data_IF_627624687560
#
_entry.id   IF_627624687560
#
_cell.length_a   1.000
_cell.length_b   1.000
_cell.length_c   1.000
_cell.angle_alpha   90.00
_cell.angle_beta   90.00
_cell.angle_gamma   90.00
#
_symmetry.space_group_name_H-M   'P 1'
#
loop_
_entity.id
_entity.type
_entity.pdbx_description
1 polymer ?
#
# COMPACT_ATOMS: atom_id res chain seq x y z
N UNK A 1 -37.70 -3.49 8.46
CA UNK A 1 -36.87 -2.42 9.48
C UNK A 1 -35.02 -2.51 9.34
N UNK A 2 -34.50 -1.87 8.22
CA UNK A 2 -33.00 -1.76 8.16
C UNK A 2 -32.08 -1.14 8.84
N UNK A 3 -31.40 -1.80 10.06
CA UNK A 3 -30.65 -0.80 11.30
C UNK A 3 -29.43 -0.66 10.44
N UNK A 4 -29.08 0.29 10.11
CA UNK A 4 -28.00 1.04 9.60
C UNK A 4 -27.55 0.99 11.04
N UNK A 5 -25.74 0.64 11.05
CA UNK A 5 -24.92 0.80 12.03
C UNK A 5 -24.66 2.25 12.42
N UNK A 6 -24.94 2.81 12.96
CA UNK A 6 -24.70 3.94 14.07
C UNK A 6 -23.01 4.39 13.64
N UNK A 7 -22.76 4.76 12.84
CA UNK A 7 -21.12 5.32 12.67
C UNK A 7 -20.60 6.10 13.78
N UNK A 8 -19.76 6.14 14.24
CA UNK A 8 -19.47 7.14 15.26
C UNK A 8 -18.99 8.73 14.75
N UNK A 9 -19.22 9.57 15.44
CA UNK A 9 -19.45 10.90 14.68
C UNK A 9 -17.89 11.58 14.13
N UNK A 10 -16.66 10.57 14.85
CA UNK A 10 -15.64 10.86 14.60
C UNK A 10 -15.09 10.17 13.72
N UNK A 11 -15.83 9.18 12.66
CA UNK A 11 -15.42 8.24 11.48
C UNK A 11 -16.33 8.96 10.03
N UNK A 12 -16.32 10.38 10.33
CA UNK A 12 -16.69 11.39 9.23
C UNK A 12 -15.37 11.81 8.60
N UNK A 13 -15.22 11.41 7.20
CA UNK A 13 -14.07 11.68 6.62
C UNK A 13 -13.83 13.46 6.51
N UNK A 14 -14.83 14.46 7.00
CA UNK A 14 -14.63 15.63 7.31
C UNK A 14 -13.93 15.95 8.13
N UNK A 15 -13.98 15.29 9.35
CA UNK A 15 -13.37 15.70 10.39
C UNK A 15 -11.86 15.33 10.70
N UNK A 16 -11.37 14.43 9.54
CA UNK A 16 -9.76 14.69 9.83
C UNK A 16 -8.79 15.87 9.56
N UNK A 17 -7.51 15.67 9.91
CA UNK A 17 -6.60 16.99 9.85
C UNK A 17 -6.61 16.79 8.02
N UNK A 18 -6.00 17.95 7.73
CA UNK A 18 -5.72 18.02 6.31
C UNK A 18 -4.95 16.68 5.71
N UNK A 19 -3.81 16.20 6.60
CA UNK A 19 -3.17 14.91 6.36
C UNK A 19 -4.19 13.86 5.68
N UNK A 20 -4.94 13.68 6.89
CA UNK A 20 -5.57 12.57 7.22
C UNK A 20 -6.68 12.08 5.99
N UNK A 21 -6.98 13.15 5.58
CA UNK A 21 -8.16 13.85 3.86
C UNK A 21 -7.23 13.64 3.09
N UNK A 22 -5.92 13.52 3.02
CA UNK A 22 -4.99 13.38 1.44
C UNK A 22 -4.90 12.15 1.42
N UNK A 23 -4.48 11.16 2.99
CA UNK A 23 -3.97 10.04 2.75
C UNK A 23 -5.35 9.08 2.10
N UNK A 24 -6.25 9.75 2.47
CA UNK A 24 -7.82 8.30 2.13
C UNK A 24 -8.12 8.62 0.82
N UNK A 25 -7.04 9.90 0.05
CA UNK A 25 -7.14 9.60 -1.60
C UNK A 25 -6.91 8.25 -2.03
N UNK A 26 -5.80 7.57 -1.70
CA UNK A 26 -5.40 6.49 -2.10
C UNK A 26 -6.15 4.70 -1.98
N UNK A 27 -7.36 5.46 -0.26
CA UNK A 27 -8.20 4.38 -0.11
C UNK A 27 -9.30 3.65 -0.92
N UNK A 28 -9.46 4.54 -1.94
CA UNK A 28 -9.98 4.08 -3.37
C UNK A 28 -9.64 2.99 -4.21
N UNK A 29 -9.95 2.22 -4.37
CA UNK A 29 -9.22 0.99 -5.56
C UNK A 29 -8.99 1.66 -6.58
N UNK A 30 -10.33 2.63 -7.41
CA UNK A 30 -10.18 3.07 -8.60
C UNK A 30 -8.72 3.78 -9.01
N UNK A 31 -8.36 4.92 -7.91
CA UNK A 31 -7.18 5.36 -8.16
C UNK A 31 -5.98 4.81 -7.84
N UNK A 32 -5.93 3.84 -7.12
CA UNK A 32 -4.74 2.67 -7.16
C UNK A 32 -4.61 2.08 -8.23
N UNK A 33 -5.07 1.42 -9.04
CA UNK A 33 -5.74 1.04 -10.48
C UNK A 33 -4.72 2.15 -11.37
N UNK A 34 -5.36 3.61 -11.20
CA UNK A 34 -4.47 4.69 -12.03
C UNK A 34 -3.44 4.31 -11.86
N UNK A 35 -2.31 4.88 -10.80
CA UNK A 35 -0.87 4.69 -10.65
C UNK A 35 -0.27 3.42 -10.94
N UNK A 36 -1.33 2.38 -10.89
CA UNK A 36 -0.37 1.28 -11.29
C UNK A 36 -0.24 1.36 -13.04
N UNK A 37 -1.38 1.86 -13.45
CA UNK A 37 -1.77 2.22 -15.38
C UNK A 37 -0.05 2.88 -15.33
N UNK A 38 -0.64 4.00 -14.48
CA UNK A 38 0.57 5.05 -15.00
C UNK A 38 2.32 4.54 -14.97
N UNK A 39 2.73 4.19 -14.09
CA UNK A 39 4.10 3.06 -13.95
C UNK A 39 4.39 2.09 -15.06
N UNK A 40 3.21 1.32 -15.54
CA UNK A 40 2.83 0.31 -16.62
C UNK A 40 3.44 1.67 -18.21
N UNK A 41 2.69 2.12 -17.82
CA UNK A 41 2.40 3.33 -18.65
C UNK A 41 4.35 3.81 -19.02
N UNK A 42 5.00 4.40 -18.09
CA UNK A 42 6.31 4.93 -17.85
C UNK A 42 7.12 4.13 -18.32
N UNK A 43 6.91 2.56 -17.62
CA UNK A 43 7.79 1.56 -18.02
C UNK A 43 7.96 1.25 -19.71
N UNK A 44 6.80 1.29 -20.25
CA UNK A 44 6.48 1.17 -21.67
C UNK A 44 7.26 2.04 -22.90
N UNK A 45 7.31 3.64 -22.05
CA UNK A 45 7.60 4.54 -22.76
C UNK A 45 9.04 4.39 -22.69
N UNK A 46 10.02 4.33 -21.85
CA UNK A 46 10.87 3.92 -21.66
C UNK A 46 11.80 2.96 -22.26
N UNK A 47 10.93 1.77 -22.51
CA UNK A 47 11.40 0.51 -23.21
C UNK A 47 11.59 0.95 -24.80
N UNK A 48 10.49 1.59 -25.26
CA UNK A 48 10.22 1.95 -26.41
C UNK A 48 11.33 3.34 -26.96
N UNK A 49 12.02 3.66 -25.88
CA UNK A 49 12.77 5.06 -25.93
C UNK A 49 14.09 4.14 -26.26
N UNK A 50 14.73 3.42 -25.72
CA UNK A 50 15.30 1.94 -25.47
C UNK A 50 15.83 1.93 -26.87
N UNK A 51 14.42 1.44 -27.30
CA UNK A 51 14.66 0.78 -29.04
C UNK A 51 14.75 2.06 -30.16
N UNK A 52 14.91 3.34 -29.57
CA UNK A 52 15.47 4.33 -31.14
C UNK A 52 16.49 4.94 -30.75
N UNK A 53 17.39 4.39 -29.54
CA UNK A 53 18.92 4.51 -29.69
C UNK A 53 19.66 3.55 -30.07
N UNK A 54 20.31 3.76 -30.77
CA UNK A 54 21.20 3.03 -31.48
C UNK A 54 22.98 3.45 -30.82
N UNK A 55 22.77 2.24 -29.67
CA UNK A 55 24.12 2.47 -29.32
C UNK A 55 25.60 1.76 -29.38
N UNK A 56 26.85 2.19 -30.15
CA UNK A 56 27.78 1.54 -30.68
C UNK A 56 28.44 0.68 -29.45
N UNK A 57 28.38 -0.54 -29.67
CA UNK A 57 28.80 -1.17 -28.51
C UNK A 57 30.02 -2.38 -28.56
N UNK A 58 31.10 -2.27 -27.64
CA UNK A 58 31.99 -2.85 -27.74
C UNK A 58 31.67 -5.05 -27.18
N UNK A 59 31.18 -4.79 -26.63
CA UNK A 59 30.82 -6.61 -26.09
C UNK A 59 29.84 -6.86 -27.47
N UNK A 60 30.20 -8.18 -27.62
CA UNK A 60 29.27 -8.71 -28.18
C UNK A 60 27.58 -9.82 -28.23
N UNK A 61 27.60 -9.55 -26.23
CA UNK A 61 25.94 -9.76 -26.33
C UNK A 61 25.59 -8.81 -26.01
N UNK A 62 25.79 -7.21 -26.24
CA UNK A 62 25.09 -6.01 -25.83
C UNK A 62 24.52 -5.52 -27.38
N UNK A 63 24.83 -6.56 -28.46
CA UNK A 63 24.60 -6.22 -29.74
C UNK A 63 22.93 -6.32 -30.03
N UNK A 64 22.28 -6.53 -29.39
CA UNK A 64 20.56 -7.10 -29.53
C UNK A 64 20.37 -5.82 -29.07
N UNK A 65 19.27 -5.16 -29.86
CA UNK A 65 18.70 -3.89 -29.82
C UNK A 65 17.74 -4.12 -28.24
N UNK A 66 17.44 -3.33 -27.57
CA UNK A 66 16.49 -2.99 -26.22
C UNK A 66 17.29 -4.05 -25.06
N UNK A 67 18.48 -4.89 -25.13
CA UNK A 67 18.80 -5.76 -24.23
C UNK A 67 18.65 -4.72 -22.37
N UNK A 68 19.58 -3.37 -22.38
CA UNK A 68 19.05 -2.84 -21.03
C UNK A 68 17.88 -2.37 -20.60
N UNK A 69 16.95 -1.97 -22.10
CA UNK A 69 15.46 -2.18 -21.19
C UNK A 69 14.98 -2.73 -20.73
N UNK A 70 15.26 -4.14 -21.47
CA UNK A 70 14.80 -5.47 -20.73
C UNK A 70 15.42 -5.39 -19.19
N UNK A 71 16.56 -5.72 -19.07
CA UNK A 71 17.17 -5.88 -17.73
C UNK A 71 16.66 -4.80 -16.94
N UNK A 72 16.69 -3.28 -17.58
CA UNK A 72 16.42 -2.56 -16.22
C UNK A 72 14.61 -3.16 -15.99
N UNK A 73 13.96 -3.14 -16.97
CA UNK A 73 12.42 -3.29 -16.64
C UNK A 73 12.15 -4.84 -15.63
N UNK A 74 12.92 -5.94 -16.30
CA UNK A 74 13.44 -7.35 -15.18
C UNK A 74 13.90 -7.22 -13.44
N UNK A 75 14.71 -6.10 -13.56
CA UNK A 75 15.58 -6.10 -12.24
C UNK A 75 14.31 -4.53 -10.96
N UNK A 76 14.05 -4.05 -11.99
CA UNK A 76 12.94 -3.40 -11.18
C UNK A 76 11.55 -4.42 -10.58
N UNK A 77 11.13 -5.42 -11.67
CA UNK A 77 10.11 -6.17 -11.28
C UNK A 77 10.54 -7.31 -9.77
N UNK A 78 11.89 -7.71 -10.81
CA UNK A 78 12.19 -8.53 -8.98
C UNK A 78 12.45 -8.13 -7.80
N UNK A 79 13.05 -6.77 -7.96
CA UNK A 79 12.66 -6.13 -7.09
C UNK A 79 10.98 -5.65 -6.09
N UNK A 80 10.42 -5.56 -7.01
CA UNK A 80 9.11 -5.39 -6.26
C UNK A 80 8.51 -6.76 -5.56
N UNK A 81 8.85 -7.47 -6.45
CA UNK A 81 8.77 -8.76 -6.11
C UNK A 81 9.27 -9.65 -4.85
N UNK A 82 10.57 -8.86 -4.34
CA UNK A 82 11.03 -9.81 -3.45
C UNK A 82 10.84 -8.97 -2.53
N UNK A 83 10.54 -7.44 -2.45
CA UNK A 83 9.65 -6.64 -1.29
C UNK A 83 8.48 -7.10 -0.92
N UNK A 84 7.49 -8.02 -1.74
CA UNK A 84 6.43 -8.35 -1.64
C UNK A 84 6.48 -9.24 -0.72
N UNK A 85 7.67 -10.58 -1.11
CA UNK A 85 7.93 -12.09 -0.59
C UNK A 85 8.35 -11.61 0.88
N UNK A 86 9.11 -10.27 1.36
CA UNK A 86 9.83 -9.87 2.56
C UNK A 86 8.73 -9.26 3.21
N UNK A 87 7.81 -9.15 2.59
CA UNK A 87 6.39 -8.35 3.90
C UNK A 87 5.64 -9.75 3.96
N UNK A 88 5.60 -10.87 3.56
CA UNK A 88 5.23 -12.17 4.29
C UNK A 88 6.66 -12.96 5.73
N UNK A 89 7.09 -12.69 5.15
CA UNK A 89 8.56 -12.98 6.04
C UNK A 89 8.13 -11.95 7.26
N UNK A 90 8.20 -10.82 7.19
CA UNK A 90 8.16 -9.67 7.94
C UNK A 90 7.09 -10.00 9.14
N UNK A 91 6.02 -10.39 8.51
CA UNK A 91 4.30 -9.76 9.12
C UNK A 91 3.76 -11.12 9.75
N UNK A 92 3.52 -10.11 11.37
CA UNK A 92 3.65 -10.82 12.57
C UNK A 92 1.83 -10.98 12.62
N UNK A 93 1.75 -12.11 13.41
CA UNK A 93 0.51 -11.91 13.74
C UNK A 93 0.06 -10.89 14.45
N UNK A 94 -1.42 -10.58 14.38
CA UNK A 94 -1.83 -9.61 15.26
C UNK A 94 -2.24 -9.77 16.86
N UNK A 95 -2.24 -10.93 16.77
CA UNK A 95 -2.69 -11.44 18.25
C UNK A 95 -1.14 -11.87 19.43
N UNK A 96 -0.06 -11.53 18.84
CA UNK A 96 1.20 -11.55 19.25
C UNK A 96 1.34 -10.88 20.53
N UNK A 97 0.39 -9.57 20.72
CA UNK A 97 0.62 -8.95 21.82
C UNK A 97 -0.60 -8.90 22.73
N UNK A 98 -1.26 -9.60 22.22
CA UNK A 98 -2.71 -9.97 22.88
C UNK A 98 -3.17 -10.05 24.54
N UNK A 99 -2.01 -11.31 24.44
CA UNK A 99 -1.21 -11.47 26.02
C UNK A 99 -0.87 -10.74 27.42
N UNK A 100 -0.72 -9.61 26.50
CA UNK A 100 -0.01 -8.75 27.72
C UNK A 100 -0.35 -6.98 27.00
N UNK A 101 -1.89 -7.19 26.49
CA UNK A 101 -2.10 -6.01 26.07
C UNK A 101 -2.54 -5.68 27.74
N UNK A 102 -2.47 -4.02 27.86
CA UNK A 102 -3.51 -3.30 28.69
C UNK A 102 -5.08 -3.47 28.76
N UNK A 103 -5.70 -3.93 27.49
CA UNK A 103 -6.49 -3.82 27.27
C UNK A 103 -7.26 -5.27 28.00
N UNK A 104 -6.33 -6.27 28.13
CA UNK A 104 -6.59 -7.63 28.31
C UNK A 104 -7.25 -7.85 30.75
N UNK A 105 -6.32 -6.43 30.64
CA UNK A 105 -6.44 -6.70 32.18
C UNK A 105 -7.86 -5.94 32.58
N UNK A 106 -8.49 -6.40 33.69
CA UNK A 106 -9.87 -5.75 34.17
C UNK A 106 -9.99 -4.63 34.45
N UNK A 107 -10.45 -3.83 33.65
CA UNK A 107 -10.91 -2.06 34.16
C UNK A 107 -10.82 -1.85 35.60
N UNK A 108 -10.19 -1.13 36.26
CA UNK A 108 -10.83 -0.92 38.02
C UNK A 108 -11.84 -0.13 37.33
N UNK A 109 -13.32 -0.41 38.52
CA UNK A 109 -14.81 0.00 38.61
C UNK A 109 -14.65 1.57 38.84
N UNK A 110 -13.66 2.01 39.74
CA UNK A 110 -13.76 3.75 40.02
C UNK A 110 -13.39 4.50 38.36
N UNK A 111 -12.96 4.27 37.60
CA UNK A 111 -12.86 4.79 36.33
C UNK A 111 -13.65 4.43 35.29
N UNK A 112 -14.45 3.24 35.69
CA UNK A 112 -15.57 3.09 34.78
C UNK A 112 -17.47 4.24 34.83
N UNK A 113 -17.21 4.81 33.56
CA UNK A 113 -18.40 5.93 33.58
C UNK A 113 -19.31 4.74 33.01
N UNK A 114 -19.78 4.17 33.59
CA UNK A 114 -21.22 3.75 33.37
C UNK A 114 -22.54 4.18 32.82
N UNK A 115 -22.66 4.46 32.04
CA UNK A 115 -23.87 5.25 31.08
C UNK A 115 -25.06 4.29 31.27
N UNK A 116 -26.12 4.55 31.81
CA UNK A 116 -27.01 3.31 31.62
C UNK A 116 -28.30 4.45 30.48
N UNK A 117 -28.16 3.34 29.40
CA UNK A 117 -28.36 3.21 28.40
C UNK A 117 -30.31 3.53 27.92
N UNK A 118 -30.95 2.55 29.31
CA UNK A 118 -32.37 2.22 29.61
C UNK A 118 -32.85 3.49 30.34
N UNK A 119 -32.21 4.43 30.99
CA UNK A 119 -32.94 5.13 32.09
C UNK A 119 -33.91 6.05 31.40
#
# INVERSE_FOLDING_TARGET
MSNSPKTNPNDDPSTYPLLGRMMLWTDKKKNVDWIVRGLYAICTALFLADFVYYKKVYLGMEKIPGFYAMYGFFMCAALVICARGMRVFLKRDEEFYAPHDVESEEFPDDQLEKVDYNA
#
